data_IF_030184769143
#
_entry.id   IF_030184769143
#
_cell.length_a   1.000
_cell.length_b   1.000
_cell.length_c   1.000
_cell.angle_alpha   90.00
_cell.angle_beta   90.00
_cell.angle_gamma   90.00
#
_symmetry.space_group_name_H-M   'P 1'
#
loop_
_entity.id
_entity.type
_entity.pdbx_description
1 polymer ?
#
# COMPACT_ATOMS: atom_id res chain seq x y z
N UNK A 1 60.09 -18.49 -32.34
CA UNK A 1 59.05 -18.13 -32.63
C UNK A 1 57.54 -18.71 -32.06
N UNK A 2 57.00 -17.83 -31.72
CA UNK A 2 55.87 -17.38 -31.81
C UNK A 2 54.38 -18.16 -31.37
N UNK A 3 53.18 -18.11 -30.51
CA UNK A 3 53.24 -16.89 -29.65
C UNK A 3 51.93 -17.54 -28.88
N UNK A 4 52.11 -16.93 -27.62
CA UNK A 4 50.92 -16.72 -26.75
C UNK A 4 49.55 -16.00 -27.29
N UNK A 5 48.57 -16.40 -27.02
CA UNK A 5 47.85 -15.60 -27.33
C UNK A 5 46.47 -16.02 -26.07
N UNK A 6 46.69 -15.40 -24.96
CA UNK A 6 45.94 -14.73 -23.63
C UNK A 6 44.65 -14.05 -24.56
N UNK A 7 43.77 -14.77 -24.92
CA UNK A 7 42.76 -13.53 -25.06
C UNK A 7 42.27 -12.99 -23.55
N UNK A 8 42.23 -12.17 -23.61
CA UNK A 8 42.12 -10.52 -22.15
C UNK A 8 40.13 -10.31 -22.40
N UNK A 9 39.14 -11.11 -21.72
CA UNK A 9 37.99 -10.63 -21.85
C UNK A 9 37.77 -9.77 -21.11
N UNK A 10 38.00 -8.35 -21.74
CA UNK A 10 37.33 -7.12 -21.01
C UNK A 10 35.51 -7.28 -20.91
N UNK A 11 35.31 -7.76 -19.67
CA UNK A 11 34.02 -7.49 -19.37
C UNK A 11 34.23 -6.27 -18.77
N UNK A 12 33.62 -5.24 -19.57
CA UNK A 12 32.84 -3.77 -19.16
C UNK A 12 31.79 -4.35 -18.11
N UNK A 13 32.19 -3.67 -17.28
CA UNK A 13 31.28 -3.50 -15.90
C UNK A 13 30.84 -2.16 -15.77
N UNK A 14 29.53 -2.49 -16.90
CA UNK A 14 28.21 -1.28 -17.01
C UNK A 14 27.58 -1.60 -15.54
N UNK A 15 28.40 -0.52 -14.27
CA UNK A 15 27.62 -0.08 -13.21
C UNK A 15 26.86 0.48 -13.28
N UNK A 16 25.34 -0.46 -13.46
CA UNK A 16 24.25 0.41 -13.17
C UNK A 16 24.17 1.15 -11.99
N UNK A 17 24.31 2.41 -12.16
CA UNK A 17 24.41 3.31 -11.00
C UNK A 17 22.35 3.38 -10.58
N UNK A 18 21.80 2.06 -10.13
CA UNK A 18 20.46 2.51 -9.29
C UNK A 18 20.41 4.07 -8.66
N UNK A 19 20.14 4.97 -9.57
CA UNK A 19 19.99 5.99 -8.48
C UNK A 19 18.95 6.25 -7.93
N UNK A 20 18.64 6.49 -6.67
CA UNK A 20 17.90 6.87 -5.71
C UNK A 20 16.65 7.38 -6.43
N UNK A 21 15.42 7.43 -7.45
CA UNK A 21 14.36 7.81 -7.17
C UNK A 21 13.92 8.31 -6.57
N UNK A 22 13.61 9.67 -6.23
CA UNK A 22 12.73 10.56 -5.20
C UNK A 22 11.19 9.88 -5.37
N UNK A 23 10.86 9.50 -4.22
CA UNK A 23 9.71 8.79 -3.92
C UNK A 23 8.50 9.42 -3.79
N UNK A 24 7.79 9.85 -5.18
CA UNK A 24 6.03 10.42 -4.95
C UNK A 24 5.59 9.63 -4.42
N UNK A 25 4.97 9.92 -3.61
CA UNK A 25 3.74 9.12 -3.12
C UNK A 25 2.33 9.48 -2.59
N UNK A 26 1.43 8.63 -3.65
CA UNK A 26 0.08 9.70 -3.65
C UNK A 26 -0.96 8.85 -3.19
N UNK A 27 -1.87 9.27 -2.32
CA UNK A 27 -3.20 9.06 -1.35
C UNK A 27 -4.28 9.15 -2.56
N UNK A 28 -4.99 7.85 -2.99
CA UNK A 28 -6.40 7.68 -3.28
C UNK A 28 -7.61 7.65 -2.38
N UNK A 29 -8.38 8.53 -2.37
CA UNK A 29 -9.45 8.26 -1.28
C UNK A 29 -10.52 7.84 -2.01
N UNK A 30 -10.77 6.51 -1.18
CA UNK A 30 -11.75 5.88 -2.51
C UNK A 30 -13.17 6.45 -1.93
N UNK A 31 -14.01 7.52 -1.34
CA UNK A 31 -15.11 7.72 -1.27
C UNK A 31 -14.88 8.97 -1.93
N UNK A 32 -13.71 9.53 -3.16
CA UNK A 32 -14.16 10.41 -3.84
C UNK A 32 -15.00 10.20 -5.48
N UNK A 33 -15.27 8.92 -5.43
CA UNK A 33 -16.12 8.68 -6.27
C UNK A 33 -17.91 9.09 -6.05
N UNK A 34 -17.67 9.53 -4.71
CA UNK A 34 -19.26 9.45 -4.46
C UNK A 34 -19.39 11.34 -4.75
N UNK A 35 -18.21 11.83 -4.81
CA UNK A 35 -18.16 13.38 -4.75
C UNK A 35 -19.15 14.03 -5.94
N UNK A 36 -20.10 14.99 -6.30
CA UNK A 36 -20.82 15.63 -6.61
C UNK A 36 -20.05 16.17 -8.14
N UNK A 37 -20.72 16.39 -9.19
CA UNK A 37 -20.13 17.37 -10.27
C UNK A 37 -18.64 16.86 -10.65
N UNK A 38 -18.11 18.16 -10.89
CA UNK A 38 -16.61 17.79 -11.78
C UNK A 38 -15.31 17.10 -9.98
N UNK A 39 -15.92 17.53 -9.05
CA UNK A 39 -15.34 16.89 -7.39
C UNK A 39 -15.30 15.08 -7.45
N UNK A 40 -16.14 14.71 -8.42
CA UNK A 40 -16.26 12.74 -8.20
C UNK A 40 -14.61 12.84 -9.33
N UNK A 41 -14.33 11.93 -8.21
CA UNK A 41 -12.93 10.96 -9.17
C UNK A 41 -12.61 10.21 -8.60
N UNK A 42 -11.92 8.86 -9.83
CA UNK A 42 -12.65 7.64 -9.73
C UNK A 42 -10.92 6.39 -9.91
N UNK A 43 -10.86 5.75 -9.94
CA UNK A 43 -9.84 4.96 -9.86
C UNK A 43 -8.87 5.26 -11.32
N UNK A 44 -10.31 5.48 -12.51
CA UNK A 44 -9.86 5.24 -13.92
C UNK A 44 -9.15 7.12 -14.60
N UNK A 45 -9.72 8.19 -13.41
CA UNK A 45 -9.09 9.28 -13.22
C UNK A 45 -7.55 9.62 -12.33
N UNK A 46 -7.17 8.35 -12.29
CA UNK A 46 -5.90 8.69 -11.54
C UNK A 46 -4.77 8.54 -13.14
N UNK A 47 -4.20 9.19 -13.19
CA UNK A 47 -2.48 9.28 -14.04
C UNK A 47 -1.52 8.38 -13.12
N UNK A 48 -1.30 6.97 -13.43
CA UNK A 48 0.13 6.84 -12.53
C UNK A 48 1.15 6.74 -12.94
N UNK A 49 1.36 8.03 -14.02
CA UNK A 49 2.97 8.33 -14.49
C UNK A 49 3.49 9.60 -13.54
N UNK A 50 2.43 9.75 -12.55
CA UNK A 50 2.49 10.96 -11.74
C UNK A 50 3.45 10.49 -10.55
N UNK A 51 3.63 9.36 -9.94
CA UNK A 51 3.46 8.93 -8.83
C UNK A 51 4.53 7.37 -8.74
N UNK A 52 5.10 7.48 -7.80
CA UNK A 52 5.85 6.26 -7.60
C UNK A 52 5.15 4.64 -7.23
N UNK A 53 4.45 5.70 -5.96
CA UNK A 53 3.74 4.85 -4.95
C UNK A 53 2.10 5.67 -5.14
N UNK A 54 1.14 4.33 -5.12
CA UNK A 54 -0.23 4.75 -5.36
C UNK A 54 -0.60 4.17 -3.91
N UNK A 55 -1.40 4.90 -2.99
CA UNK A 55 -1.92 3.96 -1.65
C UNK A 55 -3.52 4.47 -1.76
N UNK A 56 -4.15 3.10 -1.72
CA UNK A 56 -5.90 2.63 -2.18
C UNK A 56 -6.13 3.25 -0.32
N UNK A 57 -6.65 3.84 0.52
CA UNK A 57 -7.49 4.57 1.14
C UNK A 57 -9.03 4.33 1.60
N UNK A 58 -9.83 3.54 2.51
CA UNK A 58 -9.30 3.00 3.63
C UNK A 58 -9.32 1.25 3.48
N UNK A 59 -8.66 0.32 4.04
CA UNK A 59 -9.35 -0.27 4.85
C UNK A 59 -9.43 0.15 6.16
N UNK A 60 -10.49 -0.96 7.48
CA UNK A 60 -9.94 -0.68 8.90
C UNK A 60 -9.73 -2.10 9.51
N UNK A 61 -9.29 -1.99 11.00
CA UNK A 61 -9.63 -2.94 11.77
C UNK A 61 -10.45 -3.39 12.88
N UNK A 62 -10.52 -4.78 12.62
CA UNK A 62 -11.60 -5.11 13.39
C UNK A 62 -10.68 -5.66 15.35
N UNK A 63 -11.46 -5.84 16.13
CA UNK A 63 -10.93 -6.49 17.77
C UNK A 63 -10.30 -7.50 17.28
N UNK A 64 -10.70 -8.70 16.25
CA UNK A 64 -9.78 -9.96 16.06
C UNK A 64 -8.39 -9.54 15.45
N UNK A 65 -8.40 -8.77 15.34
CA UNK A 65 -7.03 -8.24 14.37
C UNK A 65 -7.30 -8.55 13.18
N UNK A 66 -8.68 -8.47 12.47
CA UNK A 66 -8.66 -8.75 11.23
C UNK A 66 -8.75 -7.45 10.36
N UNK A 67 -8.64 -7.46 8.87
CA UNK A 67 -9.33 -6.23 7.62
C UNK A 67 -10.34 -6.12 7.46
N UNK A 68 -10.76 -5.02 7.73
CA UNK A 68 -12.02 -4.69 7.58
C UNK A 68 -12.09 -3.84 6.36
N UNK A 69 -13.46 -5.02 5.65
CA UNK A 69 -13.46 -3.70 4.56
C UNK A 69 -14.58 -2.83 4.61
N UNK A 70 -14.26 -1.47 4.61
CA UNK A 70 -15.14 -0.18 4.52
C UNK A 70 -16.56 -0.02 3.51
N UNK A 71 -16.29 -0.34 2.51
CA UNK A 71 -16.94 0.33 1.04
C UNK A 71 -17.26 -1.23 -0.21
N UNK A 72 -17.48 -2.35 0.48
CA UNK A 72 -17.57 -3.80 -0.18
C UNK A 72 -18.33 -3.42 -1.42
N UNK A 73 -19.04 -2.55 -1.68
CA UNK A 73 -19.91 -1.98 -2.96
C UNK A 73 -18.45 -1.99 -3.72
N UNK A 74 -17.67 -0.78 -3.75
CA UNK A 74 -17.01 0.30 -3.99
C UNK A 74 -15.85 -1.02 -4.30
N UNK A 75 -15.19 -1.43 -3.03
CA UNK A 75 -14.14 -2.30 -3.24
C UNK A 75 -14.12 -3.43 -4.19
N UNK A 76 -15.32 -4.21 -3.67
CA UNK A 76 -15.22 -6.07 -4.05
C UNK A 76 -16.26 -6.20 -5.21
N UNK A 77 -17.41 -5.59 -5.13
CA UNK A 77 -18.52 -6.06 -5.95
C UNK A 77 -18.48 -5.19 -7.17
N UNK A 78 -17.97 -3.76 -7.28
CA UNK A 78 -17.57 -3.10 -8.23
C UNK A 78 -15.97 -3.39 -9.12
N UNK A 79 -15.36 -4.37 -8.12
CA UNK A 79 -13.85 -4.22 -8.29
C UNK A 79 -12.71 -3.40 -8.04
N UNK A 80 -12.95 -2.58 -6.77
CA UNK A 80 -12.73 -1.03 -7.11
C UNK A 80 -10.74 -1.64 -6.32
N UNK A 81 -10.40 -2.94 -5.65
CA UNK A 81 -9.14 -2.79 -5.62
C UNK A 81 -8.05 -3.56 -6.53
N UNK A 82 -8.97 -4.29 -7.63
CA UNK A 82 -8.65 -5.07 -8.99
C UNK A 82 -8.45 -4.16 -9.85
N UNK A 83 -9.70 -2.67 -10.17
CA UNK A 83 -9.14 -1.20 -10.96
C UNK A 83 -8.16 -0.85 -10.40
N UNK A 84 -7.90 -0.42 -9.21
CA UNK A 84 -6.73 0.37 -8.86
C UNK A 84 -4.97 -0.45 -9.16
N UNK A 85 -4.94 -1.65 -8.63
CA UNK A 85 -4.15 -2.79 -8.74
C UNK A 85 -3.94 -2.83 -10.13
N UNK A 86 -4.94 -2.98 -10.93
CA UNK A 86 -4.86 -2.73 -12.28
C UNK A 86 -4.11 -1.32 -13.65
N UNK A 87 -3.92 -0.24 -12.79
CA UNK A 87 -3.10 0.83 -13.15
C UNK A 87 -1.35 0.38 -13.08
N UNK A 88 -1.08 -0.53 -12.89
CA UNK A 88 -0.04 -0.87 -13.09
C UNK A 88 0.22 -1.63 -14.43
N UNK A 89 0.01 -2.10 -15.44
CA UNK A 89 -0.85 -2.45 -16.96
C UNK A 89 -0.24 -0.96 -17.59
N UNK A 90 -1.10 0.21 -16.65
CA UNK A 90 -0.41 1.94 -17.58
C UNK A 90 1.05 2.02 -17.15
N UNK A 91 1.18 1.77 -16.01
CA UNK A 91 2.32 2.08 -15.38
C UNK A 91 3.36 1.15 -14.89
N UNK A 92 3.91 -0.02 -14.86
CA UNK A 92 5.06 -1.33 -14.68
C UNK A 92 5.72 -0.92 -13.44
N UNK A 93 5.95 0.36 -13.28
CA UNK A 93 6.97 0.68 -12.30
C UNK A 93 5.93 1.10 -11.25
N UNK A 94 4.86 1.32 -11.14
CA UNK A 94 4.57 1.74 -9.98
C UNK A 94 4.15 0.91 -9.11
N UNK A 95 4.41 1.02 -7.77
CA UNK A 95 3.76 0.68 -6.49
C UNK A 95 2.50 0.79 -6.16
N UNK A 96 1.18 -0.13 -5.94
CA UNK A 96 0.21 0.22 -5.39
C UNK A 96 -0.17 -0.57 -3.93
N UNK A 97 -0.34 0.38 -3.14
CA UNK A 97 -0.57 -0.42 -1.16
C UNK A 97 -1.65 0.09 -1.21
N UNK A 98 -2.48 -0.60 0.00
CA UNK A 98 -3.55 -0.36 0.48
C UNK A 98 -3.40 -0.30 1.83
N UNK A 99 -4.21 1.39 2.53
CA UNK A 99 -3.56 1.50 4.20
C UNK A 99 -4.70 1.29 4.57
N UNK A 100 -4.32 1.02 6.01
CA UNK A 100 -5.58 0.92 6.94
C UNK A 100 -5.73 2.05 8.16
N UNK A 101 -6.75 2.32 8.31
CA UNK A 101 -6.80 3.22 9.33
C UNK A 101 -7.43 4.83 8.90
N UNK A 102 -6.75 5.58 9.11
CA UNK A 102 -6.95 7.08 8.88
C UNK A 102 -8.06 7.81 10.01
N UNK A 103 -8.31 8.88 10.37
CA UNK A 103 -8.74 9.83 11.14
C UNK A 103 -9.82 9.02 12.00
N UNK A 104 -11.00 8.82 10.43
CA UNK A 104 -12.36 8.71 10.77
C UNK A 104 -12.23 7.10 11.64
N UNK A 105 -11.29 6.35 11.18
CA UNK A 105 -11.51 4.84 12.42
C UNK A 105 -10.98 4.53 13.90
N UNK A 106 -10.42 6.26 14.21
CA UNK A 106 -10.19 6.27 15.46
C UNK A 106 -9.09 5.39 16.01
N UNK A 107 -8.99 4.79 16.99
CA UNK A 107 -7.65 4.82 17.83
C UNK A 107 -7.70 3.31 19.02
N UNK A 108 -8.90 3.05 19.54
CA UNK A 108 -9.35 2.07 20.09
C UNK A 108 -8.82 0.88 19.94
N UNK A 109 -9.22 0.79 18.88
CA UNK A 109 -9.45 -1.00 18.28
C UNK A 109 -7.87 -1.15 17.96
N UNK A 110 -7.17 0.18 17.31
CA UNK A 110 -5.53 -0.05 17.16
C UNK A 110 -4.84 -0.51 18.82
N UNK A 111 -5.16 0.23 19.50
CA UNK A 111 -4.28 0.47 20.94
C UNK A 111 -4.86 -1.10 21.73
N UNK A 112 -6.01 -1.41 21.67
CA UNK A 112 -6.68 -2.53 22.07
C UNK A 112 -5.53 -3.81 21.12
N UNK A 113 -5.42 -3.68 19.83
CA UNK A 113 -4.87 -5.39 19.06
C UNK A 113 -3.30 -4.98 19.17
N UNK A 114 -2.91 -3.85 19.59
CA UNK A 114 -1.22 -3.86 19.94
C UNK A 114 -1.36 -4.05 21.13
N UNK A 115 -1.98 -3.78 21.76
CA UNK A 115 -1.66 -4.51 23.51
C UNK A 115 -1.38 -5.81 23.27
N UNK A 116 -1.90 -6.72 22.90
CA UNK A 116 -1.52 -8.11 22.67
C UNK A 116 -0.74 -8.79 21.59
N UNK A 117 0.38 -9.46 21.70
CA UNK A 117 1.08 -10.44 20.74
C UNK A 117 0.35 -10.95 19.90
N UNK A 118 -0.72 -11.95 20.58
CA UNK A 118 -1.84 -12.78 19.48
C UNK A 118 -2.35 -12.32 18.73
N UNK A 119 -3.05 -11.09 19.15
CA UNK A 119 -3.70 -10.08 18.33
C UNK A 119 -2.88 -9.47 17.52
N UNK A 120 -1.45 -8.82 17.76
CA UNK A 120 -0.67 -8.32 16.72
C UNK A 120 -0.11 -9.38 15.26
N UNK A 121 -0.50 -10.93 16.09
CA UNK A 121 -0.04 -11.82 15.17
C UNK A 121 -1.29 -12.32 13.68
N UNK A 122 -2.14 -11.81 14.82
CA UNK A 122 -3.25 -12.35 13.85
C UNK A 122 -3.56 -11.21 12.64
N UNK A 123 -3.31 -10.18 13.20
CA UNK A 123 -3.24 -8.83 12.27
C UNK A 123 -1.98 -8.80 11.47
N UNK A 124 -0.98 -8.98 11.10
CA UNK A 124 0.08 -9.30 10.76
C UNK A 124 -0.43 -10.21 9.29
N UNK A 125 -1.05 -11.60 9.94
CA UNK A 125 -1.06 -12.47 9.10
C UNK A 125 -2.44 -12.04 7.76
N UNK A 126 -3.62 -11.62 8.77
CA UNK A 126 -4.60 -10.96 8.42
C UNK A 126 -3.89 -10.14 7.07
N UNK A 127 -3.52 -9.05 7.29
CA UNK A 127 -2.74 -7.65 6.34
C UNK A 127 -2.39 -8.57 5.00
N UNK A 128 -1.14 -9.32 5.66
CA UNK A 128 0.13 -10.17 4.54
C UNK A 128 -1.22 -10.61 3.61
N UNK A 129 -2.33 -11.55 4.53
CA UNK A 129 -3.12 -12.10 3.45
C UNK A 129 -3.94 -11.32 2.34
N UNK A 130 -4.59 -10.52 3.16
CA UNK A 130 -5.53 -9.14 2.24
C UNK A 130 -4.39 -8.82 1.33
N UNK A 131 -3.30 -8.09 1.64
CA UNK A 131 -2.13 -7.80 0.16
C UNK A 131 -2.14 -8.72 -1.13
N UNK A 132 -1.61 -10.15 -0.46
CA UNK A 132 -1.73 -11.25 -1.57
C UNK A 132 -2.73 -11.32 -2.09
N UNK A 133 -4.02 -11.79 -1.73
CA UNK A 133 -5.16 -12.00 -1.80
C UNK A 133 -5.81 -10.88 -3.30
N UNK A 134 -5.77 -9.51 -2.75
CA UNK A 134 -6.22 -8.69 -3.31
C UNK A 134 -5.14 -7.94 -4.53
N UNK A 135 -3.92 -8.32 -4.42
CA UNK A 135 -2.88 -8.30 -5.51
C UNK A 135 -1.87 -6.40 -5.43
N UNK A 136 -1.91 -6.40 -4.59
CA UNK A 136 -1.50 -4.70 -3.61
C UNK A 136 0.60 -5.54 -3.20
N UNK A 137 0.86 -4.68 -4.11
CA UNK A 137 2.37 -4.48 -3.69
C UNK A 137 3.18 -4.18 -2.26
N UNK A 138 2.36 -3.67 -1.63
CA UNK A 138 2.78 -3.40 0.23
C UNK A 138 1.73 -3.00 0.73
N UNK A 139 1.62 -2.61 1.77
CA UNK A 139 0.77 -2.16 2.87
C UNK A 139 1.26 -0.53 3.84
N UNK A 140 0.33 0.26 3.89
CA UNK A 140 0.35 1.72 5.05
C UNK A 140 -0.41 1.94 5.92
N UNK A 141 0.58 1.89 6.89
CA UNK A 141 0.27 1.77 8.47
C UNK A 141 -0.16 3.36 8.74
N UNK A 142 -2.13 3.82 8.92
CA UNK A 142 -2.22 4.88 9.03
C UNK A 142 -2.83 4.77 10.90
N UNK A 143 -2.00 4.33 11.57
CA UNK A 143 -2.75 4.44 13.27
C UNK A 143 -2.87 6.17 13.44
N UNK A 144 -4.14 6.97 13.09
CA UNK A 144 -3.77 8.29 14.44
C UNK A 144 -4.45 8.28 15.60
N UNK A 145 -3.81 8.55 16.87
CA UNK A 145 -2.18 8.08 16.94
C UNK A 145 -1.91 6.70 17.91
N UNK A 146 -0.77 6.46 17.34
CA UNK A 146 -0.71 5.56 19.20
C UNK A 146 -0.28 6.28 20.73
N UNK A 147 -1.14 6.30 21.75
CA UNK A 147 -1.06 6.48 22.72
C UNK A 147 -2.13 8.20 22.99
N UNK A 148 -2.87 8.41 21.88
CA UNK A 148 -3.75 9.34 21.85
C UNK A 148 -5.22 8.85 21.56
N UNK A 149 -6.39 9.29 21.58
CA UNK A 149 -7.59 9.16 20.63
C UNK A 149 -8.17 8.10 21.39
N UNK A 150 -7.98 7.56 22.39
CA UNK A 150 -8.62 6.38 23.64
C UNK A 150 -7.39 5.24 23.56
N UNK A 151 -6.43 5.68 22.89
CA UNK A 151 -5.02 4.42 23.57
C UNK A 151 -3.99 4.79 24.48
N UNK A 152 -3.13 4.00 24.67
CA UNK A 152 -2.48 4.06 25.89
C UNK A 152 -1.15 4.82 26.03
N UNK A 153 0.02 4.83 26.73
CA UNK A 153 0.88 4.82 26.99
C UNK A 153 1.70 3.84 26.65
N UNK A 154 1.10 2.62 26.45
CA UNK A 154 2.24 1.60 26.29
C UNK A 154 2.13 1.44 24.72
N UNK A 155 1.49 2.06 23.66
CA UNK A 155 1.21 2.22 22.44
C UNK A 155 2.49 2.15 21.82
N UNK A 156 3.22 3.04 22.04
CA UNK A 156 4.80 3.55 21.88
C UNK A 156 5.98 2.35 21.91
#
# INVERSE_FOLDING_TARGET
MWHRLTALVLLATFGLALGAHDRVVCYYGSWAVYRPGNGRFQIEDIDPTLCTHLIYTFVGLDRSGSIKILDSWQDIDLGGYRRFNALKERNPNVKTLIAIGGWNEGSEVYSYVASSAQLRTAFVNNALNFVKTHGFDGFDLDWEYPGQRGGSPSDK
#
